data_IF_435739485134
#
_entry.id   IF_435739485134
#
_cell.length_a   1.000
_cell.length_b   1.000
_cell.length_c   1.000
_cell.angle_alpha   90.00
_cell.angle_beta   90.00
_cell.angle_gamma   90.00
#
_symmetry.space_group_name_H-M   'P 1'
#
loop_
_entity.id
_entity.type
_entity.pdbx_description
1 polymer ?
#
# COMPACT_ATOMS: atom_id res chain seq x y z
N UNK A 1 -25.57 -1.32 -5.64
CA UNK A 1 -24.11 -0.69 -5.31
C UNK A 1 -25.15 -1.14 -3.53
N UNK A 2 -24.23 -1.31 -2.47
CA UNK A 2 -24.62 -1.19 -1.20
C UNK A 2 -25.06 0.18 -0.80
N UNK A 3 -25.78 0.41 0.02
CA UNK A 3 -26.36 1.54 0.51
C UNK A 3 -25.36 2.24 1.33
N UNK A 4 -24.99 1.57 1.84
CA UNK A 4 -23.60 1.72 3.02
C UNK A 4 -22.38 2.14 2.29
N UNK A 5 -22.31 1.72 0.94
CA UNK A 5 -20.77 2.15 0.13
C UNK A 5 -21.35 3.02 -0.61
N UNK A 6 -22.34 3.66 -0.82
CA UNK A 6 -22.76 4.57 -1.99
C UNK A 6 -22.69 6.03 -0.96
N UNK A 7 -23.29 5.98 0.70
CA UNK A 7 -23.08 6.69 1.73
C UNK A 7 -21.69 7.15 2.06
N UNK A 8 -20.72 6.33 2.12
CA UNK A 8 -19.34 6.19 2.90
C UNK A 8 -18.79 7.45 1.49
N UNK A 9 -18.83 6.54 0.28
CA UNK A 9 -18.06 7.25 -0.88
C UNK A 9 -18.78 8.57 -1.15
N UNK A 10 -19.78 8.82 -0.73
CA UNK A 10 -20.38 10.70 -0.66
C UNK A 10 -19.54 11.52 0.17
N UNK A 11 -19.54 10.80 1.55
CA UNK A 11 -19.12 11.34 2.43
C UNK A 11 -17.21 11.64 2.24
N UNK A 12 -16.63 10.80 1.17
CA UNK A 12 -15.37 10.89 0.99
C UNK A 12 -15.04 11.95 -0.26
N UNK A 13 -15.94 11.73 -0.87
CA UNK A 13 -16.36 12.95 -2.47
C UNK A 13 -16.56 14.14 -1.76
N UNK A 14 -17.56 14.23 -0.48
CA UNK A 14 -17.49 15.09 -0.20
C UNK A 14 -16.49 15.91 0.59
N UNK A 15 -15.73 15.17 1.01
CA UNK A 15 -14.05 15.74 1.62
C UNK A 15 -12.98 16.06 0.34
N UNK A 16 -12.81 15.64 -0.60
CA UNK A 16 -12.35 15.51 -1.80
C UNK A 16 -12.86 16.79 -2.32
N UNK A 17 -14.02 17.15 -2.73
CA UNK A 17 -14.46 18.41 -3.54
C UNK A 17 -15.35 19.73 -2.45
N UNK A 18 -14.88 19.48 -1.10
CA UNK A 18 -15.43 20.63 -0.33
C UNK A 18 -17.40 20.39 -0.36
N UNK A 19 -18.00 19.17 -0.74
CA UNK A 19 -19.14 19.82 -0.62
C UNK A 19 -20.04 19.46 0.13
N UNK A 20 -21.23 19.05 0.37
CA UNK A 20 -21.99 18.35 1.40
C UNK A 20 -22.11 16.54 1.39
N UNK A 21 -22.22 15.82 1.98
CA UNK A 21 -22.11 14.23 2.07
C UNK A 21 -23.72 14.32 2.40
N UNK A 22 -23.92 13.05 1.54
CA UNK A 22 -25.23 12.09 1.54
C UNK A 22 -25.95 12.34 3.46
N UNK A 23 -27.29 12.08 4.01
CA UNK A 23 -27.85 12.03 4.95
C UNK A 23 -27.27 10.68 5.15
N UNK A 24 -26.73 9.87 6.51
CA UNK A 24 -26.86 8.98 7.16
C UNK A 24 -27.91 8.10 7.71
N UNK A 25 -28.78 7.63 7.60
CA UNK A 25 -29.71 6.54 8.27
C UNK A 25 -29.31 6.24 9.81
N UNK A 26 -30.49 7.00 10.73
CA UNK A 26 -29.92 6.46 12.22
C UNK A 26 -29.07 5.17 12.28
N UNK A 27 -29.94 4.11 12.08
CA UNK A 27 -29.18 2.73 11.90
C UNK A 27 -28.37 2.68 11.22
N UNK A 28 -27.44 3.01 9.89
CA UNK A 28 -26.52 2.69 9.33
C UNK A 28 -24.96 3.61 10.05
N UNK A 29 -25.39 4.36 10.99
CA UNK A 29 -23.91 4.74 11.50
C UNK A 29 -23.37 4.02 12.11
N UNK A 30 -23.56 3.04 12.91
CA UNK A 30 -22.10 1.61 13.50
C UNK A 30 -21.52 1.92 12.04
N UNK A 31 -22.04 0.99 11.09
CA UNK A 31 -22.06 0.07 10.31
C UNK A 31 -21.01 1.15 8.79
N UNK A 32 -21.38 2.36 9.20
CA UNK A 32 -20.89 3.69 8.35
C UNK A 32 -19.35 3.70 8.54
N UNK A 33 -19.16 3.91 10.16
CA UNK A 33 -17.93 4.26 11.01
C UNK A 33 -17.13 3.14 11.26
N UNK A 34 -17.61 2.04 11.10
CA UNK A 34 -17.07 0.08 11.39
C UNK A 34 -16.15 0.69 9.76
N UNK A 35 -16.56 0.44 8.61
CA UNK A 35 -16.62 0.89 7.24
C UNK A 35 -15.33 1.85 7.65
N UNK A 36 -15.36 2.58 7.57
CA UNK A 36 -14.50 4.12 7.79
C UNK A 36 -13.15 3.50 8.72
N UNK A 37 -13.19 2.98 9.53
CA UNK A 37 -12.24 2.13 10.35
C UNK A 37 -11.16 1.12 10.12
N UNK A 38 -12.17 0.13 9.73
CA UNK A 38 -11.04 -0.72 8.43
C UNK A 38 -10.47 0.18 7.55
N UNK A 39 -10.53 1.01 7.07
CA UNK A 39 -10.31 1.89 5.23
C UNK A 39 -9.50 3.01 6.17
N UNK A 40 -8.92 2.64 7.46
CA UNK A 40 -8.44 3.77 7.91
C UNK A 40 -8.79 6.00 7.30
N UNK A 41 -10.43 5.89 7.24
CA UNK A 41 -10.47 7.00 6.78
C UNK A 41 -11.88 7.57 8.20
N UNK A 42 -12.08 7.23 9.03
CA UNK A 42 -12.40 7.55 9.87
C UNK A 42 -12.55 9.06 10.37
N UNK A 43 -11.36 9.25 10.19
CA UNK A 43 -10.98 10.51 10.87
C UNK A 43 -11.44 11.77 9.73
N UNK A 44 -11.53 11.26 8.38
CA UNK A 44 -11.97 12.20 7.35
C UNK A 44 -13.12 11.84 7.59
N UNK A 45 -14.63 11.03 7.67
CA UNK A 45 -15.70 10.62 8.11
C UNK A 45 -16.03 11.37 9.26
N UNK A 46 -15.30 11.81 10.04
CA UNK A 46 -15.93 12.29 11.67
C UNK A 46 -15.77 13.83 11.03
N UNK A 47 -14.62 14.61 10.18
CA UNK A 47 -14.42 15.40 9.83
C UNK A 47 -15.70 16.26 9.06
N UNK A 48 -15.87 15.72 7.99
CA UNK A 48 -17.10 15.44 7.11
C UNK A 48 -18.31 15.93 7.88
N UNK A 49 -18.77 14.69 8.34
CA UNK A 49 -20.02 15.02 9.05
C UNK A 49 -20.02 16.25 10.27
N UNK A 50 -18.81 16.58 11.58
CA UNK A 50 -18.61 17.47 11.58
C UNK A 50 -18.82 18.65 11.21
N UNK A 51 -18.71 19.09 10.08
CA UNK A 51 -18.33 20.20 9.28
C UNK A 51 -20.19 20.67 9.06
N UNK A 52 -20.61 19.10 8.71
CA UNK A 52 -22.18 18.90 8.69
C UNK A 52 -23.22 18.90 9.70
N UNK A 53 -23.72 19.45 10.84
CA UNK A 53 -24.43 19.29 12.26
C UNK A 53 -26.03 19.18 11.80
N UNK A 54 -26.40 19.91 10.74
CA UNK A 54 -27.99 19.07 10.60
C UNK A 54 -27.86 17.49 9.81
N UNK A 55 -26.17 17.39 9.64
CA UNK A 55 -26.58 15.64 9.02
C UNK A 55 -26.30 14.86 10.40
N UNK A 56 -25.91 15.54 11.10
CA UNK A 56 -25.23 14.38 12.40
C UNK A 56 -26.26 13.92 13.94
N UNK A 57 -26.01 13.34 13.92
CA UNK A 57 -26.58 12.98 15.61
C UNK A 57 -26.41 13.45 16.63
N UNK A 58 -26.88 14.29 17.61
CA UNK A 58 -26.02 14.98 18.68
C UNK A 58 -25.20 14.14 19.20
N UNK A 59 -25.89 13.01 19.76
CA UNK A 59 -24.63 12.22 20.54
C UNK A 59 -23.36 11.76 19.98
N UNK A 60 -23.28 11.78 18.56
CA UNK A 60 -22.37 11.02 17.94
C UNK A 60 -20.95 12.13 17.83
N UNK A 61 -21.24 13.56 17.75
CA UNK A 61 -20.97 14.59 17.73
C UNK A 61 -19.44 14.73 18.54
N UNK A 62 -19.53 14.17 20.12
CA UNK A 62 -18.71 14.27 20.92
C UNK A 62 -17.35 12.92 20.48
N UNK A 63 -17.69 11.86 19.93
CA UNK A 63 -17.20 10.60 19.81
C UNK A 63 -16.41 10.75 18.06
N UNK A 64 -17.04 11.57 17.44
CA UNK A 64 -16.33 11.80 15.92
C UNK A 64 -15.67 12.88 16.01
N UNK A 65 -15.11 14.08 17.13
CA UNK A 65 -14.74 15.10 17.77
C UNK A 65 -13.46 14.55 18.53
N UNK A 66 -13.22 13.41 19.08
CA UNK A 66 -12.54 12.87 19.88
C UNK A 66 -11.28 12.17 18.93
N UNK A 67 -12.05 11.51 18.20
CA UNK A 67 -11.45 11.33 16.81
C UNK A 67 -10.81 12.02 16.06
N UNK A 68 -10.76 13.16 15.50
CA UNK A 68 -10.29 14.23 14.74
C UNK A 68 -9.21 14.87 15.77
N UNK A 69 -9.41 14.80 16.92
CA UNK A 69 -8.17 15.46 18.06
C UNK A 69 -7.36 14.12 18.12
N UNK A 70 -7.67 12.86 18.35
CA UNK A 70 -6.42 11.80 17.76
C UNK A 70 -5.82 11.87 16.94
N UNK A 71 -6.54 11.83 15.69
CA UNK A 71 -5.75 11.99 14.62
C UNK A 71 -4.32 13.61 14.06
N UNK A 72 -5.00 14.82 15.08
CA UNK A 72 -4.00 15.77 15.03
C UNK A 72 -3.40 15.76 16.19
N UNK A 73 -3.58 14.38 17.23
CA UNK A 73 -2.27 14.66 17.84
C UNK A 73 -1.13 14.02 17.30
N UNK A 74 -1.53 12.55 17.05
CA UNK A 74 -0.69 11.55 15.90
C UNK A 74 0.29 12.54 14.88
N UNK A 75 -0.68 13.28 14.31
CA UNK A 75 0.32 13.79 13.07
C UNK A 75 0.97 14.84 13.70
N UNK A 76 0.76 15.60 14.76
CA UNK A 76 1.96 16.69 15.25
C UNK A 76 3.09 15.52 16.32
N UNK A 77 2.40 14.49 16.87
CA UNK A 77 3.67 13.58 17.19
C UNK A 77 4.19 13.56 16.70
N UNK A 78 4.24 12.36 15.17
CA UNK A 78 4.82 11.80 14.07
C UNK A 78 5.61 12.93 13.40
N UNK A 79 5.37 13.81 13.05
CA UNK A 79 5.76 15.07 12.41
C UNK A 79 7.29 15.86 13.01
N UNK A 80 6.80 16.01 14.50
CA UNK A 80 7.96 16.38 15.05
C UNK A 80 9.69 15.06 15.07
N UNK A 81 8.88 13.63 15.49
CA UNK A 81 10.38 12.55 15.40
C UNK A 81 10.43 12.80 14.02
N UNK A 82 9.25 12.72 12.85
CA UNK A 82 10.00 12.79 11.24
C UNK A 82 11.16 13.90 11.05
N UNK A 83 10.89 14.82 11.47
CA UNK A 83 12.20 16.39 11.34
C UNK A 83 12.41 16.34 12.72
N UNK A 84 12.94 15.45 13.33
CA UNK A 84 14.05 15.33 14.35
C UNK A 84 15.26 14.72 13.84
N UNK A 85 14.48 13.19 13.05
CA UNK A 85 15.44 11.90 12.58
C UNK A 85 16.27 12.55 11.19
N UNK A 86 15.35 13.52 10.46
CA UNK A 86 15.68 13.84 9.20
C UNK A 86 16.43 14.87 9.48
N UNK A 87 16.89 15.93 10.05
CA UNK A 87 17.80 16.95 10.48
C UNK A 87 18.79 15.79 11.14
N UNK A 88 18.94 14.64 11.93
CA UNK A 88 19.95 13.84 12.23
C UNK A 88 20.92 13.10 10.88
N UNK A 89 19.71 12.71 9.83
CA UNK A 89 20.41 12.19 8.53
C UNK A 89 21.09 13.65 7.69
N UNK A 90 20.45 14.36 7.53
CA UNK A 90 20.97 15.77 7.05
C UNK A 90 22.50 15.91 7.58
N UNK A 91 22.60 16.18 8.82
CA UNK A 91 24.05 16.68 9.93
C UNK A 91 24.87 15.00 9.67
N UNK A 92 24.31 13.86 9.07
CA UNK A 92 25.25 12.93 8.62
C UNK A 92 25.63 12.93 7.30
N UNK A 93 25.30 13.88 6.28
CA UNK A 93 25.43 14.17 5.25
C UNK A 93 24.98 12.79 3.83
N UNK A 94 23.62 12.09 4.48
CA UNK A 94 23.18 10.98 3.76
C UNK A 94 22.17 11.37 3.11
N UNK A 95 21.90 11.56 2.02
CA UNK A 95 20.76 11.41 1.29
C UNK A 95 19.71 10.58 1.01
N UNK A 96 18.67 11.30 1.51
CA UNK A 96 17.64 10.18 1.41
C UNK A 96 15.91 10.97 0.76
N UNK A 97 15.92 9.95 0.64
CA UNK A 97 14.15 10.33 -0.73
C UNK A 97 13.19 10.01 0.64
N UNK A 98 12.00 10.84 0.76
CA UNK A 98 10.31 11.14 1.12
C UNK A 98 9.56 10.38 0.41
N UNK A 99 8.85 9.47 0.43
CA UNK A 99 7.81 9.24 -0.43
C UNK A 99 6.65 8.23 0.56
N UNK A 100 5.46 8.27 -0.37
CA UNK A 100 4.45 7.57 0.94
C UNK A 100 3.72 8.43 1.58
N UNK A 101 3.43 8.43 2.68
CA UNK A 101 2.48 8.33 3.63
C UNK A 101 2.66 9.90 4.22
N UNK A 102 4.10 9.94 4.58
CA UNK A 102 4.64 10.74 4.94
C UNK A 102 4.63 12.16 4.34
N UNK A 103 4.79 12.06 3.03
CA UNK A 103 4.61 13.32 2.02
C UNK A 103 3.32 13.32 1.45
N UNK A 104 2.18 11.72 0.89
CA UNK A 104 0.88 12.38 0.30
C UNK A 104 0.28 13.41 1.20
N UNK A 105 0.42 13.31 2.92
CA UNK A 105 -0.28 14.08 3.67
C UNK A 105 -0.87 15.34 3.28
N UNK A 106 0.19 15.87 3.06
CA UNK A 106 0.84 17.29 2.36
C UNK A 106 -0.23 18.20 1.64
N UNK A 107 -0.65 17.07 1.04
CA UNK A 107 -1.47 17.04 -0.29
C UNK A 107 -3.15 17.43 -0.29
N UNK A 108 -3.23 16.83 1.12
CA UNK A 108 -4.87 16.83 1.83
C UNK A 108 -5.52 18.03 2.41
N UNK A 109 -6.58 18.40 2.11
CA UNK A 109 -6.85 20.03 2.47
C UNK A 109 -6.98 19.66 4.14
N UNK A 110 -7.11 18.89 4.78
CA UNK A 110 -6.86 18.73 5.82
C UNK A 110 -5.31 17.35 6.55
N UNK A 111 -4.13 18.06 6.52
CA UNK A 111 -3.30 16.78 6.69
C UNK A 111 -3.32 15.70 7.37
N UNK A 112 -3.50 15.99 8.88
CA UNK A 112 -3.68 15.28 10.18
C UNK A 112 -4.99 14.14 9.56
N UNK A 113 -5.49 14.38 8.87
CA UNK A 113 -6.78 13.45 8.39
C UNK A 113 -6.04 12.11 7.45
N UNK A 114 -5.13 12.47 7.29
CA UNK A 114 -4.06 11.42 6.13
C UNK A 114 -3.32 10.63 7.19
N UNK A 115 -3.71 9.55 7.61
CA UNK A 115 -3.25 8.74 8.69
C UNK A 115 -1.87 8.07 8.00
N UNK A 116 -1.11 7.18 8.56
CA UNK A 116 0.17 6.38 7.98
C UNK A 116 0.37 5.58 9.12
N UNK A 117 0.46 4.46 8.98
CA UNK A 117 1.40 3.75 10.25
C UNK A 117 3.06 3.70 10.30
N UNK A 118 3.34 3.34 9.14
CA UNK A 118 4.70 3.63 9.22
C UNK A 118 5.06 4.72 8.36
N UNK A 119 6.82 5.72 8.19
CA UNK A 119 7.97 6.21 7.56
C UNK A 119 8.49 5.60 6.55
N UNK A 120 7.99 5.59 5.76
CA UNK A 120 9.57 5.20 4.44
C UNK A 120 10.66 5.86 4.16
N UNK A 121 11.64 5.81 4.20
CA UNK A 121 12.65 6.91 3.60
C UNK A 121 13.41 5.38 2.45
N UNK A 122 14.09 6.44 1.61
CA UNK A 122 15.18 5.08 0.58
C UNK A 122 16.38 6.20 1.07
N UNK A 123 17.32 5.78 1.13
CA UNK A 123 18.96 5.75 1.25
C UNK A 123 19.59 5.43 0.25
N UNK A 124 20.66 5.88 -0.20
CA UNK A 124 21.95 5.08 -1.31
C UNK A 124 22.04 4.01 -0.35
N UNK A 125 22.49 2.70 -1.36
CA UNK A 125 22.86 1.59 -0.90
C UNK A 125 24.33 1.60 0.02
N UNK A 126 25.24 2.33 -0.55
CA UNK A 126 26.94 2.66 -0.13
C UNK A 126 26.30 3.38 1.81
N UNK A 127 25.07 4.36 2.02
CA UNK A 127 25.03 4.79 3.44
C UNK A 127 24.25 4.05 4.53
N UNK A 128 23.95 2.23 4.03
CA UNK A 128 23.47 1.67 4.98
C UNK A 128 23.87 1.46 6.19
N UNK A 129 25.46 1.54 6.40
CA UNK A 129 26.06 0.87 7.18
C UNK A 129 26.13 2.23 8.43
N UNK A 130 26.21 3.22 7.63
CA UNK A 130 26.41 4.67 8.26
C UNK A 130 24.94 5.11 8.87
N UNK A 131 23.71 4.65 8.20
CA UNK A 131 22.37 5.13 8.38
C UNK A 131 22.19 3.91 10.19
N UNK A 132 22.46 2.36 9.77
CA UNK A 132 22.55 1.77 10.69
C UNK A 132 23.07 2.53 11.87
N UNK A 133 24.24 2.35 12.18
CA UNK A 133 24.88 2.92 13.38
C UNK A 133 24.00 4.19 13.66
N UNK A 134 23.85 5.69 12.86
CA UNK A 134 22.28 6.66 13.15
C UNK A 134 21.67 6.21 13.77
N UNK A 135 20.60 5.15 13.05
CA UNK A 135 19.26 4.83 13.79
C UNK A 135 19.68 4.15 15.24
N UNK A 136 20.48 3.18 15.39
CA UNK A 136 20.91 2.73 16.45
C UNK A 136 21.51 3.73 17.81
N UNK A 137 22.09 4.47 17.35
CA UNK A 137 22.67 6.33 18.23
C UNK A 137 21.59 6.78 18.23
N UNK A 138 20.33 7.17 17.61
CA UNK A 138 19.37 7.50 18.23
C UNK A 138 18.58 7.15 19.43
N UNK A 139 18.71 5.53 19.63
CA UNK A 139 17.99 4.85 20.36
C UNK A 139 16.85 3.62 19.60
N UNK A 140 17.16 3.80 18.16
CA UNK A 140 16.21 3.11 17.28
C UNK A 140 16.56 1.33 17.55
N UNK A 141 16.02 0.54 17.46
CA UNK A 141 15.75 -1.04 17.83
C UNK A 141 15.89 -1.21 16.07
N UNK A 142 16.88 -2.53 15.43
CA UNK A 142 16.22 -2.50 14.25
C UNK A 142 15.30 -4.29 14.83
N UNK A 143 14.36 -4.41 13.35
CA UNK A 143 13.36 -5.22 13.61
C UNK A 143 13.33 -6.07 12.65
N UNK A 144 13.51 -5.68 11.62
CA UNK A 144 13.41 -6.57 10.28
C UNK A 144 14.94 -6.07 9.43
N UNK A 145 15.92 -7.16 8.66
CA UNK A 145 17.21 -6.68 8.74
C UNK A 145 17.27 -7.07 7.30
N UNK A 146 15.87 -7.01 6.45
CA UNK A 146 16.12 -7.96 5.26
C UNK A 146 16.48 -6.96 3.49
N UNK A 147 17.09 -7.15 3.00
CA UNK A 147 17.10 -6.16 2.16
C UNK A 147 16.12 -6.25 1.74
N UNK A 148 15.39 -5.45 0.30
CA UNK A 148 15.54 -3.92 0.63
C UNK A 148 15.52 -3.16 1.40
N UNK A 149 14.65 -3.60 2.72
CA UNK A 149 13.67 -2.71 3.54
C UNK A 149 14.01 -2.87 5.04
N UNK A 150 14.63 -2.22 5.80
CA UNK A 150 15.16 -2.34 7.29
C UNK A 150 14.40 -1.81 8.08
N UNK A 151 13.47 -2.35 8.91
CA UNK A 151 12.74 -1.96 10.08
C UNK A 151 13.28 -1.17 11.24
N UNK A 152 13.06 -0.28 11.94
CA UNK A 152 13.77 0.02 13.05
C UNK A 152 12.19 0.42 14.13
N UNK A 153 12.21 0.30 15.00
CA UNK A 153 11.70 1.27 16.18
C UNK A 153 11.58 1.40 17.22
N UNK A 154 11.05 2.19 17.49
CA UNK A 154 11.37 2.97 19.15
C UNK A 154 9.84 3.47 19.83
N UNK A 155 9.92 2.88 20.90
CA UNK A 155 8.42 2.81 21.24
C UNK A 155 7.49 2.43 20.09
N UNK A 156 6.60 3.58 19.82
CA UNK A 156 5.73 3.86 18.91
C UNK A 156 6.50 3.95 17.22
N UNK A 157 6.95 4.72 17.41
CA UNK A 157 7.85 5.36 16.30
C UNK A 157 8.43 3.68 15.53
N UNK A 158 8.19 3.67 13.95
CA UNK A 158 8.41 2.84 13.39
C UNK A 158 8.98 3.59 11.97
N UNK A 159 9.86 2.90 11.84
CA UNK A 159 10.65 3.65 10.65
C UNK A 159 11.07 2.25 9.42
N UNK A 160 11.12 2.31 8.12
CA UNK A 160 11.26 1.63 7.25
C UNK A 160 12.18 2.19 6.43
N UNK A 161 13.75 2.11 6.25
CA UNK A 161 14.48 2.59 5.58
C UNK A 161 15.24 1.62 4.68
N UNK A 162 14.80 1.89 3.17
CA UNK A 162 15.08 1.32 1.80
C UNK A 162 16.47 1.54 1.23
N UNK A 163 16.88 0.54 0.56
CA UNK A 163 17.54 0.91 -0.36
C UNK A 163 17.10 0.79 -1.63
N UNK A 164 16.24 0.54 -2.13
CA UNK A 164 15.31 0.26 -3.37
C UNK A 164 13.88 0.22 -2.79
N UNK A 165 13.12 0.72 -3.92
CA UNK A 165 11.51 0.35 -3.54
C UNK A 165 10.83 -0.43 -4.08
N UNK A 166 11.58 -1.14 -4.83
CA UNK A 166 10.60 -3.18 -5.34
C UNK A 166 11.84 -3.65 -5.16
N UNK A 167 11.26 -4.85 -4.11
CA UNK A 167 11.20 -5.87 -4.00
C UNK A 167 11.09 -7.23 -4.78
N UNK A 168 9.84 -7.09 -5.68
CA UNK A 168 9.37 -8.17 -6.44
C UNK A 168 8.68 -7.42 -7.58
N UNK A 169 8.75 -7.97 -8.54
CA UNK A 169 7.92 -7.76 -9.61
C UNK A 169 6.42 -7.66 -9.71
N UNK A 170 5.40 -7.02 -10.10
CA UNK A 170 4.20 -6.69 -9.95
C UNK A 170 3.78 -7.83 -10.74
N UNK A 171 4.02 -8.30 -12.00
CA UNK A 171 3.68 -9.13 -12.61
C UNK A 171 4.74 -9.32 -14.04
N UNK A 172 4.90 -10.51 -14.79
CA UNK A 172 6.04 -11.20 -15.59
C UNK A 172 6.06 -10.26 -16.88
N UNK A 173 5.05 -9.21 -16.86
CA UNK A 173 5.32 -7.82 -18.00
C UNK A 173 6.39 -7.63 -18.29
N UNK A 174 7.03 -6.67 -17.14
CA UNK A 174 8.24 -5.90 -17.37
C UNK A 174 9.18 -6.11 -15.71
N UNK A 175 10.13 -5.80 -16.05
CA UNK A 175 11.55 -5.73 -14.78
C UNK A 175 11.39 -4.61 -13.84
N UNK A 176 10.36 -4.53 -12.96
CA UNK A 176 10.14 -3.43 -11.94
C UNK A 176 11.02 -3.41 -11.51
N UNK A 177 11.75 -4.09 -10.90
CA UNK A 177 12.61 -3.60 -9.93
C UNK A 177 14.22 -3.05 -11.15
N UNK A 178 14.14 -3.50 -12.42
CA UNK A 178 14.99 -2.95 -12.58
C UNK A 178 14.69 -1.39 -13.13
N UNK A 179 13.49 -1.50 -13.66
CA UNK A 179 12.80 0.23 -13.75
C UNK A 179 13.06 1.16 -12.47
N UNK A 180 12.74 0.87 -11.58
CA UNK A 180 12.52 1.23 -10.46
C UNK A 180 14.41 1.48 -9.73
N UNK A 181 15.17 0.67 -10.27
CA UNK A 181 16.75 0.79 -9.83
C UNK A 181 17.21 2.51 -9.80
N UNK A 182 16.56 2.98 -11.09
CA UNK A 182 16.96 4.19 -11.35
C UNK A 182 16.35 5.71 -10.22
N UNK A 183 15.42 5.34 -9.46
CA UNK A 183 15.23 6.42 -8.46
C UNK A 183 15.53 7.59 -7.86
N UNK A 184 16.87 7.40 -8.54
CA UNK A 184 17.77 8.60 -8.01
C UNK A 184 17.80 9.55 -8.94
N UNK A 185 18.19 8.99 -10.09
CA UNK A 185 17.52 10.10 -11.37
C UNK A 185 16.53 10.95 -11.67
N UNK A 186 15.16 10.57 -10.40
CA UNK A 186 13.83 11.09 -10.51
C UNK A 186 13.64 11.64 -9.48
N UNK A 187 14.53 12.79 -8.79
CA UNK A 187 14.21 12.86 -7.30
C UNK A 187 14.55 14.78 -8.11
N UNK A 188 14.11 15.30 -6.95
CA UNK A 188 14.06 16.75 -6.54
C UNK A 188 14.37 17.13 -5.08
N UNK A 189 14.58 18.46 -4.76
CA UNK A 189 14.49 18.69 -3.26
C UNK A 189 13.46 18.38 -2.86
N UNK A 190 13.75 17.96 -1.70
CA UNK A 190 12.15 17.94 -0.91
C UNK A 190 11.20 19.56 -0.22
N UNK A 191 9.97 19.17 -1.02
CA UNK A 191 9.09 20.52 -0.43
C UNK A 191 9.11 20.35 1.02
N UNK A 192 8.86 18.76 1.59
CA UNK A 192 7.69 18.49 2.61
C UNK A 192 8.87 18.92 3.84
N UNK A 193 10.21 18.80 3.78
CA UNK A 193 11.27 18.70 4.50
C UNK A 193 12.17 19.85 4.67
N UNK A 194 12.63 20.21 3.35
CA UNK A 194 13.40 21.50 3.24
C UNK A 194 14.65 21.68 4.18
N UNK A 195 15.24 20.66 3.77
CA UNK A 195 16.67 19.92 4.04
C UNK A 195 17.47 19.63 3.21
N UNK A 196 18.67 19.95 3.39
CA UNK A 196 19.79 19.67 2.11
C UNK A 196 19.98 18.00 1.32
N UNK A 197 19.75 17.15 2.26
CA UNK A 197 19.91 15.93 1.86
C UNK A 197 18.19 15.44 2.17
N UNK A 198 17.23 15.68 2.00
CA UNK A 198 16.24 15.59 1.61
C UNK A 198 15.37 15.57 0.53
N UNK A 199 15.01 14.62 -0.42
CA UNK A 199 14.83 14.48 -2.03
C UNK A 199 13.20 14.27 -1.40
N UNK A 200 12.33 14.37 -2.81
CA UNK A 200 10.85 13.67 -3.09
C UNK A 200 11.30 13.22 -4.20
N UNK A 201 10.44 12.13 -4.55
CA UNK A 201 10.57 11.81 -6.58
C UNK A 201 9.64 13.14 -6.83
N UNK A 202 10.13 13.04 -8.70
CA UNK A 202 9.65 14.06 -9.36
C UNK A 202 8.34 13.70 -9.75
N UNK A 203 7.12 14.71 -9.13
CA UNK A 203 5.67 14.24 -9.71
C UNK A 203 5.50 13.49 -10.65
N UNK A 204 5.93 13.12 -11.32
CA UNK A 204 5.24 12.04 -12.93
C UNK A 204 5.93 10.66 -12.10
N UNK A 205 7.07 10.92 -11.78
CA UNK A 205 7.71 9.97 -11.31
C UNK A 205 7.36 9.38 -9.72
N UNK A 206 6.99 10.12 -8.96
CA UNK A 206 5.95 9.18 -7.78
C UNK A 206 4.94 9.17 -8.08
N UNK A 207 3.82 9.44 -8.61
CA UNK A 207 2.77 8.88 -9.48
C UNK A 207 2.71 7.56 -10.17
N UNK A 208 3.95 7.45 -11.15
CA UNK A 208 4.35 5.75 -11.78
C UNK A 208 4.35 4.71 -10.12
N UNK A 209 5.06 5.36 -9.07
CA UNK A 209 5.47 4.48 -8.31
C UNK A 209 4.00 4.17 -7.54
N UNK A 210 3.33 5.18 -7.23
CA UNK A 210 1.93 4.77 -6.41
C UNK A 210 1.03 3.90 -7.75
N UNK A 211 1.05 4.22 -8.71
CA UNK A 211 0.15 3.30 -9.30
C UNK A 211 0.46 1.56 -9.33
N UNK A 212 1.92 1.61 -9.84
CA UNK A 212 2.79 0.31 -9.16
C UNK A 212 2.72 -0.32 -7.77
N UNK A 213 2.87 0.51 -6.70
CA UNK A 213 2.92 0.23 -5.31
C UNK A 213 1.27 0.03 -5.04
N UNK A 214 0.03 0.36 -5.53
CA UNK A 214 -1.54 -0.12 -6.01
C UNK A 214 -1.67 -1.49 -6.04
N UNK A 215 -0.59 -1.54 -7.58
CA UNK A 215 -0.47 -2.63 -8.48
C UNK A 215 -0.03 -4.02 -7.93
N UNK A 216 1.20 -3.53 -6.98
CA UNK A 216 1.81 -4.89 -6.08
C UNK A 216 1.15 -4.87 -4.79
N UNK A 217 0.70 -4.08 -4.23
CA UNK A 217 -0.30 -4.27 -3.08
C UNK A 217 -1.82 -5.05 -3.54
N UNK A 218 -2.43 -4.92 -4.91
CA UNK A 218 -3.55 -5.77 -5.18
C UNK A 218 -2.84 -7.11 -5.64
N UNK A 219 -1.22 -7.25 -6.31
CA UNK A 219 -0.99 -8.66 -6.83
C UNK A 219 -0.67 -9.38 -5.36
N UNK A 220 -0.87 -8.52 -4.30
CA UNK A 220 -0.50 -9.85 -2.78
C UNK A 220 -1.51 -9.98 -2.08
N UNK A 221 -2.48 -8.83 -1.84
CA UNK A 221 -3.78 -8.77 -0.73
C UNK A 221 -4.96 -8.12 -1.33
N UNK A 222 -4.60 -6.89 -1.23
CA UNK A 222 -5.56 -5.58 -2.15
C UNK A 222 -5.14 -4.62 -1.78
N UNK A 223 -5.59 -3.23 -2.29
CA UNK A 223 -5.42 -1.86 -1.73
C UNK A 223 -6.36 -1.29 -1.03
N UNK A 224 -6.63 -0.58 -0.32
CA UNK A 224 -7.44 -0.20 0.51
C UNK A 224 -7.79 1.71 -0.16
N UNK A 225 -8.76 1.70 -0.02
CA UNK A 225 -9.78 3.30 -0.70
C UNK A 225 -8.62 4.28 -0.32
N UNK A 226 -7.61 4.08 1.10
CA UNK A 226 -6.66 5.42 1.07
C UNK A 226 -6.09 6.03 0.20
N UNK A 227 -5.71 4.83 -0.50
CA UNK A 227 -4.46 4.78 -1.82
C UNK A 227 -5.05 5.82 -2.84
N UNK A 228 -6.35 5.03 -2.96
CA UNK A 228 -7.15 6.15 -4.39
C UNK A 228 -7.58 7.39 -3.80
N UNK A 229 -7.87 7.74 -2.42
CA UNK A 229 -8.05 8.92 -2.20
C UNK A 229 -5.97 9.68 -2.90
N UNK A 230 -5.06 9.14 -2.23
CA UNK A 230 -3.56 9.76 -2.38
C UNK A 230 -3.56 10.08 -4.03
N UNK A 231 -4.14 9.23 -4.88
CA UNK A 231 -4.22 9.43 -6.29
C UNK A 231 -4.55 10.68 -6.53
N UNK A 232 -6.03 10.74 -6.29
CA UNK A 232 -7.26 12.21 -6.30
C UNK A 232 -6.54 12.96 -5.81
N UNK A 233 -5.72 13.56 -4.57
CA UNK A 233 -5.26 14.48 -4.18
C UNK A 233 -3.98 15.04 -5.12
N UNK A 234 -3.52 13.79 -5.47
CA UNK A 234 -2.20 14.06 -6.06
C UNK A 234 -2.67 14.76 -7.37
N UNK A 235 -3.51 14.17 -7.98
CA UNK A 235 -3.74 14.79 -9.18
C UNK A 235 -4.52 16.10 -9.15
N UNK A 236 -5.04 16.73 -8.11
CA UNK A 236 -5.15 17.54 -7.83
C UNK A 236 -4.62 18.76 -7.26
N UNK A 237 -2.96 18.47 -6.86
CA UNK A 237 -2.13 19.16 -6.61
C UNK A 237 -0.78 19.49 -7.68
N UNK A 238 -0.68 18.54 -8.65
CA UNK A 238 -0.12 18.99 -9.70
C UNK A 238 -0.14 18.89 -11.61
N UNK A 239 0.24 19.87 -11.93
CA UNK A 239 0.41 19.53 -13.18
C UNK A 239 1.50 18.40 -14.02
N UNK A 240 0.67 17.55 -14.42
CA UNK A 240 1.76 16.77 -14.97
C UNK A 240 1.75 16.37 -16.38
N UNK A 241 3.31 15.75 -16.98
CA UNK A 241 3.63 15.17 -18.31
C UNK A 241 2.95 14.41 -18.60
N UNK A 242 1.46 14.43 -19.12
CA UNK A 242 0.44 13.02 -19.24
C UNK A 242 1.28 12.33 -20.29
N UNK A 243 2.26 12.69 -21.53
CA UNK A 243 2.68 12.52 -22.73
C UNK A 243 3.35 11.05 -22.27
N UNK A 244 4.80 12.02 -21.46
CA UNK A 244 5.90 11.06 -20.64
C UNK A 244 5.01 9.90 -19.64
N UNK A 245 4.05 10.26 -18.76
CA UNK A 245 3.46 9.14 -17.94
C UNK A 245 2.88 8.06 -18.44
N UNK A 246 2.24 8.38 -20.12
CA UNK A 246 1.67 7.12 -21.24
C UNK A 246 2.48 6.39 -21.25
N UNK A 247 3.99 6.86 -21.65
CA UNK A 247 5.08 5.92 -22.14
C UNK A 247 5.43 5.24 -21.37
N UNK A 248 5.77 5.80 -20.18
CA UNK A 248 6.37 5.36 -18.98
C UNK A 248 5.50 3.88 -18.72
N UNK A 249 4.23 4.15 -18.46
CA UNK A 249 3.16 3.81 -18.19
C UNK A 249 2.78 1.96 -19.12
N UNK A 250 3.41 2.44 -20.38
CA UNK A 250 3.72 1.51 -21.48
C UNK A 250 4.48 0.78 -20.93
N UNK A 251 5.83 0.98 -20.80
CA UNK A 251 7.00 -0.01 -20.64
C UNK A 251 6.72 -0.34 -19.28
N UNK A 252 5.75 -0.31 -18.52
CA UNK A 252 5.37 -1.29 -17.32
C UNK A 252 4.43 -2.30 -17.74
N UNK A 253 4.04 -1.70 -18.10
CA UNK A 253 2.68 -2.95 -19.17
C UNK A 253 1.46 -2.70 -17.95
N UNK A 254 1.41 -1.59 -17.52
CA UNK A 254 0.53 -0.95 -16.65
C UNK A 254 -0.56 0.08 -16.88
N UNK A 255 -1.01 0.36 -18.27
CA UNK A 255 -1.30 1.10 -19.04
C UNK A 255 -3.03 0.92 -19.05
N UNK A 256 -3.22 -0.12 -19.21
CA UNK A 256 -4.84 -0.94 -18.75
C UNK A 256 -5.34 -0.46 -17.11
N UNK A 257 -4.41 -1.48 -16.14
CA UNK A 257 -4.38 -1.10 -14.64
C UNK A 257 -4.45 0.35 -14.68
N UNK A 258 -3.66 1.35 -14.76
CA UNK A 258 -3.43 2.47 -14.49
C UNK A 258 -4.79 3.43 -14.92
N UNK A 259 -5.74 2.85 -16.40
CA UNK A 259 -6.99 3.04 -16.49
C UNK A 259 -8.20 2.92 -15.65
N UNK A 260 -8.33 1.70 -15.11
CA UNK A 260 -9.14 1.33 -14.38
C UNK A 260 -8.93 2.22 -12.73
N UNK A 261 -7.98 2.80 -12.70
CA UNK A 261 -6.99 4.16 -11.03
C UNK A 261 -7.89 4.79 -11.40
N UNK A 262 -7.67 5.46 -12.46
CA UNK A 262 -8.51 6.62 -13.09
C UNK A 262 -9.95 6.40 -12.87
N UNK A 263 -10.71 5.83 -13.98
CA UNK A 263 -11.80 5.26 -13.51
C UNK A 263 -12.63 5.18 -12.45
N UNK A 264 -11.68 4.55 -11.36
CA UNK A 264 -12.24 4.98 -9.81
C UNK A 264 -12.21 5.73 -9.48
N UNK A 265 -11.06 6.46 -9.21
CA UNK A 265 -11.16 7.95 -8.98
C UNK A 265 -11.86 8.71 -9.33
N UNK A 266 -12.24 9.20 -10.46
CA UNK A 266 -13.67 9.90 -11.16
C UNK A 266 -14.31 9.47 -10.50
N UNK A 267 -14.68 7.77 -10.37
CA UNK A 267 -16.31 7.56 -10.24
C UNK A 267 -16.44 7.81 -8.57
N UNK A 268 -15.49 7.79 -7.76
CA UNK A 268 -15.47 7.75 -6.46
C UNK A 268 -15.06 8.81 -6.03
N UNK A 269 -14.67 9.62 -6.42
CA UNK A 269 -13.92 11.24 -5.92
C UNK A 269 -14.76 12.22 -6.62
N UNK A 270 -14.62 12.25 -8.09
CA UNK A 270 -14.97 13.39 -9.18
C UNK A 270 -14.23 14.37 -9.37
N UNK A 271 -12.92 13.52 -9.37
CA UNK A 271 -11.45 14.21 -10.18
C UNK A 271 -11.02 12.78 -10.86
N UNK A 272 -11.21 13.81 -12.67
CA UNK A 272 -10.61 13.62 -13.64
C UNK A 272 -9.29 13.83 -13.92
N UNK A 273 -8.81 12.68 -14.58
CA UNK A 273 -7.51 12.42 -15.27
C UNK A 273 -7.29 13.04 -16.79
N UNK A 274 -6.56 13.38 -16.79
CA UNK A 274 -6.48 13.89 -18.48
C UNK A 274 -6.37 12.75 -19.61
N UNK A 275 -5.53 11.67 -18.82
CA UNK A 275 -5.86 10.65 -20.39
C UNK A 275 -6.88 10.61 -20.91
N UNK A 276 -6.72 9.77 -21.82
CA UNK A 276 -8.08 9.38 -22.75
C UNK A 276 -8.76 8.00 -21.80
N UNK A 277 -9.49 7.98 -21.50
CA UNK A 277 -10.52 7.22 -20.60
C UNK A 277 -10.92 5.67 -21.70
N UNK A 278 -10.25 4.73 -21.09
CA UNK A 278 -10.83 3.76 -21.56
C UNK A 278 -12.14 3.06 -20.78
N UNK A 279 -13.21 2.65 -21.41
CA UNK A 279 -14.50 2.54 -21.03
C UNK A 279 -14.18 0.78 -20.21
N UNK A 280 -14.89 1.10 -19.11
CA UNK A 280 -14.30 -0.49 -18.27
C UNK A 280 -15.88 -0.81 -17.35
N UNK A 281 -16.11 -1.98 -18.13
CA UNK A 281 -17.30 -2.80 -17.63
C UNK A 281 -17.77 -2.47 -16.52
N UNK A 282 -19.21 -1.61 -16.04
CA UNK A 282 -19.92 -1.56 -14.99
C UNK A 282 -20.01 -2.98 -13.83
N UNK A 283 -19.54 -3.93 -14.17
CA UNK A 283 -19.35 -4.68 -13.32
C UNK A 283 -18.39 -5.06 -12.47
N UNK A 284 -16.93 -4.80 -13.45
CA UNK A 284 -16.10 -4.65 -13.02
C UNK A 284 -15.63 -3.87 -12.29
N UNK A 285 -15.82 -2.51 -12.37
CA UNK A 285 -15.60 -1.63 -11.64
C UNK A 285 -16.74 -1.57 -10.00
N UNK A 286 -17.75 -2.12 -10.21
CA UNK A 286 -18.38 -2.81 -8.96
C UNK A 286 -17.83 -3.87 -8.24
N UNK A 287 -17.33 -4.96 -8.77
CA UNK A 287 -16.56 -6.08 -8.41
C UNK A 287 -14.94 -5.39 -7.39
N UNK A 288 -14.61 -4.52 -8.09
CA UNK A 288 -13.21 -3.37 -7.72
C UNK A 288 -14.04 -2.81 -6.41
N UNK A 289 -14.95 -2.00 -6.82
CA UNK A 289 -15.14 -1.11 -5.26
C UNK A 289 -15.53 -2.20 -4.02
N UNK A 290 -16.09 -3.42 -4.34
CA UNK A 290 -16.22 -3.99 -3.38
C UNK A 290 -15.06 -4.86 -2.62
N UNK A 291 -14.33 -5.46 -3.63
CA UNK A 291 -13.19 -5.53 -3.36
C UNK A 291 -11.94 -4.60 -2.51
N UNK A 292 -12.07 -3.61 -2.77
CA UNK A 292 -10.98 -2.34 -2.29
C UNK A 292 -11.87 -2.12 -1.20
N UNK A 293 -12.78 -1.93 -1.13
CA UNK A 293 -13.77 -1.18 0.61
C UNK A 293 -14.07 -2.60 1.71
N UNK A 294 -14.20 -3.67 1.02
CA UNK A 294 -14.07 -5.30 1.99
C UNK A 294 -13.03 -5.57 2.77
N UNK A 295 -11.38 -5.32 1.65
CA UNK A 295 -10.82 -5.34 2.21
C UNK A 295 -9.70 -4.58 2.98
N UNK A 296 -10.90 -3.54 3.56
CA UNK A 296 -9.84 -2.70 4.74
C UNK A 296 -8.42 -2.29 3.68
N UNK A 297 -7.77 -1.69 4.81
CA UNK A 297 -6.19 -0.81 4.27
C UNK A 297 -5.25 -1.81 3.91
N UNK A 298 -5.56 -2.96 4.12
CA UNK A 298 -4.50 -4.08 3.29
C UNK A 298 -5.01 -5.45 2.92
N UNK A 299 -6.24 -5.15 2.48
CA UNK A 299 -6.69 -6.14 1.82
C UNK A 299 -7.26 -7.65 2.31
N UNK A 300 -7.25 -7.67 4.28
CA UNK A 300 -7.17 -8.59 4.79
C UNK A 300 -9.05 -8.76 5.24
N UNK A 301 -8.70 -7.71 5.39
CA UNK A 301 -10.14 -7.42 6.33
C UNK A 301 -11.38 -8.20 5.82
N UNK A 302 -12.08 -8.74 6.41
CA UNK A 302 -13.57 -10.03 6.32
C UNK A 302 -12.84 -10.85 5.24
N UNK A 303 -11.80 -11.18 4.40
CA UNK A 303 -11.45 -12.50 4.11
C UNK A 303 -10.64 -13.20 4.53
N UNK A 304 -10.83 -14.75 3.90
CA UNK A 304 -10.51 -15.71 4.32
C UNK A 304 -8.43 -15.39 4.02
N UNK A 305 -8.08 -16.15 4.94
CA UNK A 305 -5.95 -15.73 4.64
C UNK A 305 -5.75 -17.14 4.02
N UNK A 306 -6.36 -17.94 4.17
CA UNK A 306 -6.24 -19.40 2.96
C UNK A 306 -6.47 -18.91 1.50
N UNK A 307 -7.44 -18.02 1.66
CA UNK A 307 -7.80 -17.31 0.22
C UNK A 307 -6.87 -16.37 -0.54
N UNK A 308 -6.42 -15.96 0.42
CA UNK A 308 -5.14 -14.87 0.37
C UNK A 308 -3.98 -15.43 -0.43
N UNK A 309 -3.49 -16.52 0.29
CA UNK A 309 -2.46 -17.08 0.86
C UNK A 309 -2.59 -17.86 -1.00
N UNK A 310 -3.44 -18.60 -0.91
CA UNK A 310 -3.63 -19.56 -2.14
C UNK A 310 -3.36 -18.80 -3.61
N UNK A 311 -3.38 -17.69 -3.50
CA UNK A 311 -3.37 -16.62 -4.65
C UNK A 311 -2.35 -15.82 -4.39
N UNK A 312 -1.35 -15.36 -3.88
CA UNK A 312 -0.12 -15.34 -3.63
C UNK A 312 0.86 -16.83 -4.43
N UNK A 313 0.51 -17.79 -4.09
CA UNK A 313 1.02 -18.67 -4.34
C UNK A 313 0.85 -19.07 -5.78
N UNK A 314 -0.31 -18.72 -6.32
CA UNK A 314 -0.83 -19.09 -7.69
C UNK A 314 -0.06 -18.02 -8.47
N UNK A 315 0.46 -17.38 -9.30
CA UNK A 315 0.75 -16.46 -9.78
C UNK A 315 0.61 -16.68 -11.01
N UNK A 316 0.12 -18.14 -11.96
CA UNK A 316 -0.14 -18.42 -13.23
C UNK A 316 -1.43 -17.42 -13.20
N UNK A 317 -1.68 -17.08 -14.91
CA UNK A 317 -3.00 -16.72 -15.71
C UNK A 317 -3.94 -17.60 -15.62
N UNK A 318 -3.75 -18.94 -15.47
CA UNK A 318 -4.35 -20.05 -15.19
C UNK A 318 -5.77 -19.95 -14.05
N UNK A 319 -7.06 -19.79 -14.74
CA UNK A 319 -8.35 -20.00 -13.89
C UNK A 319 -8.13 -21.44 -12.86
N UNK A 320 -7.29 -22.62 -13.48
CA UNK A 320 -7.10 -23.87 -12.81
C UNK A 320 -6.34 -23.26 -11.65
N UNK A 321 -6.72 -22.94 -10.26
CA UNK A 321 -5.68 -23.06 -9.08
C UNK A 321 -5.72 -24.59 -8.60
N UNK A 322 -4.37 -24.54 -8.79
CA UNK A 322 -4.74 -25.91 -8.00
C UNK A 322 -4.26 -26.82 -6.19
N UNK A 323 -4.83 -26.94 -5.45
CA UNK A 323 -4.57 -26.69 -3.87
C UNK A 323 -3.24 -27.94 -4.15
N UNK A 324 -3.49 -29.01 -4.60
CA UNK A 324 -1.98 -29.88 -4.82
C UNK A 324 -0.98 -29.46 -5.35
N UNK A 325 -0.99 -27.86 -6.16
CA UNK A 325 0.26 -27.70 -7.25
C UNK A 325 0.79 -26.57 -5.76
N UNK A 326 0.12 -26.06 -5.27
CA UNK A 326 0.54 -25.13 -4.49
C UNK A 326 1.07 -25.57 -2.94
N UNK A 327 0.38 -26.59 -2.47
CA UNK A 327 1.07 -27.18 -1.35
C UNK A 327 2.38 -28.04 -1.72
N UNK A 328 2.59 -28.23 -2.78
CA UNK A 328 3.85 -29.17 -3.06
C UNK A 328 4.56 -27.95 -3.30
N UNK A 329 4.49 -26.40 -4.31
CA UNK A 329 4.92 -25.36 -4.35
C UNK A 329 5.70 -25.01 -2.44
N UNK A 330 4.89 -24.96 -1.41
CA UNK A 330 4.93 -24.45 -0.28
C UNK A 330 5.74 -25.71 0.60
N UNK A 331 5.96 -27.25 -0.19
CA UNK A 331 6.29 -27.97 0.97
C UNK A 331 8.07 -27.95 0.02
N UNK A 332 8.12 -28.15 -1.10
CA UNK A 332 9.17 -27.54 -2.34
C UNK A 332 9.24 -26.64 -2.83
N UNK A 333 9.74 -25.41 -2.16
CA UNK A 333 9.68 -23.98 -2.91
C UNK A 333 10.85 -23.86 -3.95
N UNK A 334 10.87 -23.29 -5.05
CA UNK A 334 11.74 -23.35 -6.34
C UNK A 334 13.23 -22.74 -5.43
N UNK A 335 14.68 -22.86 -6.13
CA UNK A 335 15.78 -21.88 -5.13
C UNK A 335 15.26 -20.67 -5.02
N UNK A 336 14.91 -19.57 -6.05
CA UNK A 336 14.50 -18.02 -5.75
C UNK A 336 14.01 -17.45 -4.39
N UNK A 337 13.03 -18.59 -4.21
CA UNK A 337 12.58 -18.48 -2.89
C UNK A 337 13.41 -18.88 -1.33
N UNK A 338 14.08 -19.64 -1.52
CA UNK A 338 15.31 -20.34 -0.58
C UNK A 338 16.47 -19.65 -0.86
N UNK A 339 17.10 -18.97 -1.74
CA UNK A 339 18.78 -18.25 -1.90
C UNK A 339 18.63 -17.74 -0.79
N UNK A 340 18.26 -16.47 -0.42
CA UNK A 340 18.71 -15.73 0.62
C UNK A 340 18.74 -16.42 2.31
N UNK A 341 17.83 -16.73 2.05
CA UNK A 341 18.31 -17.78 3.27
C UNK A 341 19.13 -18.57 3.53
N UNK A 342 19.37 -19.80 2.57
CA UNK A 342 20.34 -20.61 1.98
C UNK A 342 21.24 -20.11 1.41
N UNK A 343 22.18 -19.24 1.70
CA UNK A 343 23.23 -18.55 0.41
C UNK A 343 23.88 -19.83 -0.60
N UNK A 344 24.24 -20.68 -0.10
CA UNK A 344 25.08 -21.92 -0.96
C UNK A 344 24.01 -22.28 -2.30
N UNK A 345 22.54 -21.75 -2.12
CA UNK A 345 22.07 -21.80 -3.22
C UNK A 345 22.62 -21.07 -4.56
N UNK A 346 22.92 -20.45 -4.06
CA UNK A 346 22.94 -18.45 -5.46
C UNK A 346 24.82 -19.20 -6.11
N UNK A 347 25.12 -20.33 -5.70
CA UNK A 347 26.18 -21.01 -5.72
C UNK A 347 26.48 -21.96 -6.55
N UNK A 348 24.94 -22.56 -6.05
CA UNK A 348 24.92 -24.59 -6.15
C UNK A 348 23.97 -25.02 -5.78
N UNK A 349 22.98 -24.23 -6.69
CA UNK A 349 21.42 -24.84 -7.04
C UNK A 349 20.86 -26.10 -6.67
N UNK A 350 21.94 -26.66 -7.56
CA UNK A 350 22.12 -28.28 -7.71
C UNK A 350 21.59 -29.14 -5.91
N UNK A 351 21.93 -28.13 -5.13
CA UNK A 351 21.85 -28.45 -4.04
C UNK A 351 20.32 -28.03 -3.28
N UNK A 352 19.52 -28.05 -3.89
CA UNK A 352 17.58 -27.63 -3.62
C UNK A 352 17.13 -28.87 -2.44
N UNK A 353 17.36 -30.19 -2.82
CA UNK A 353 16.92 -31.07 -1.94
C UNK A 353 17.11 -30.71 -0.72
N UNK A 354 18.80 -30.36 -0.41
CA UNK A 354 19.40 -30.38 0.40
C UNK A 354 19.28 -29.43 1.50
N UNK A 355 18.54 -28.35 0.80
CA UNK A 355 17.52 -27.34 1.13
C UNK A 355 16.21 -27.82 1.72
N UNK A 356 15.60 -28.13 1.10
CA UNK A 356 14.55 -28.60 1.99
C UNK A 356 14.62 -29.62 2.92
N UNK A 357 15.35 -30.37 3.22
CA UNK A 357 15.66 -31.22 4.06
C UNK A 357 16.06 -30.19 5.44
N UNK A 358 17.09 -29.68 5.55
CA UNK A 358 17.56 -28.49 6.39
C UNK A 358 15.99 -27.46 6.41
N UNK A 359 15.80 -26.94 5.82
CA UNK A 359 14.57 -26.15 6.00
C UNK A 359 13.41 -26.72 7.05
N UNK A 360 13.68 -28.70 6.65
CA UNK A 360 12.58 -29.14 7.72
C UNK A 360 12.81 -29.66 8.83
N UNK A 361 14.24 -29.58 9.17
CA UNK A 361 15.20 -29.90 10.15
C UNK A 361 14.96 -28.45 11.05
N UNK A 362 15.08 -27.32 10.25
CA UNK A 362 14.80 -26.16 11.18
C UNK A 362 14.16 -25.66 11.92
N UNK A 363 13.80 -26.33 13.52
CA UNK A 363 12.94 -25.73 14.28
C UNK A 363 11.67 -26.23 14.47
N UNK A 364 11.05 -26.52 15.92
CA UNK A 364 9.65 -26.47 15.85
C UNK A 364 8.81 -25.06 15.46
N UNK A 365 9.49 -24.18 15.50
CA UNK A 365 8.58 -22.40 14.92
C UNK A 365 8.51 -22.81 13.45
N UNK A 366 8.94 -23.44 12.87
CA UNK A 366 8.63 -23.56 11.28
C UNK A 366 7.90 -24.74 10.96
N UNK A 367 7.48 -25.48 11.63
CA UNK A 367 6.78 -26.69 11.64
C UNK A 367 5.56 -26.10 11.77
N UNK A 368 5.32 -25.07 13.25
CA UNK A 368 4.23 -24.67 13.38
C UNK A 368 3.65 -23.60 12.31
N UNK A 369 4.65 -23.22 11.85
CA UNK A 369 4.05 -22.22 10.48
C UNK A 369 3.86 -22.56 9.05
N UNK A 370 4.92 -24.15 8.82
CA UNK A 370 4.15 -25.07 8.02
C UNK A 370 2.62 -25.52 7.97
N UNK A 371 2.02 -26.10 9.27
CA UNK A 371 1.03 -26.71 9.66
C UNK A 371 0.38 -25.90 9.37
N UNK A 372 0.53 -24.24 9.98
CA UNK A 372 -0.78 -22.86 9.70
C UNK A 372 -1.05 -22.68 8.40
N UNK A 373 -0.21 -22.80 7.54
CA UNK A 373 -0.23 -22.42 6.56
C UNK A 373 -0.85 -23.29 5.34
N UNK A 374 -0.33 -24.86 5.64
CA UNK A 374 -1.24 -26.18 4.87
C UNK A 374 -2.82 -26.11 5.41
N UNK A 375 -2.89 -25.51 6.37
CA UNK A 375 -4.47 -25.42 6.97
C UNK A 375 -5.29 -24.64 6.73
N UNK A 376 -4.79 -23.28 6.08
CA UNK A 376 -5.00 -22.07 5.56
C UNK A 376 -5.21 -22.65 3.66
N UNK A 377 -3.96 -22.90 3.71
CA UNK A 377 -4.30 -23.92 1.81
C UNK A 377 -5.88 -24.51 1.59
N UNK A 378 -5.58 -25.52 2.40
CA UNK A 378 -6.86 -26.41 2.80
C UNK A 378 -8.28 -25.96 2.66
N UNK A 379 -8.29 -24.41 3.81
CA UNK A 379 -9.57 -24.26 4.37
C UNK A 379 -10.03 -22.90 3.29
N UNK A 380 -9.33 -22.68 2.49
CA UNK A 380 -9.24 -21.26 1.16
C UNK A 380 -10.33 -21.58 0.46
N UNK A 381 -11.50 -20.82 0.33
CA UNK A 381 -12.96 -20.61 -0.84
C UNK A 381 -12.14 -20.40 -1.82
N UNK A 382 -12.33 -21.89 -2.74
CA UNK A 382 -11.67 -21.60 -4.23
C UNK A 382 -12.14 -21.02 -5.17
N UNK A 383 -13.56 -20.63 -4.89
CA UNK A 383 -14.69 -19.83 -5.84
C UNK A 383 -14.25 -18.78 -5.80
N UNK A 384 -13.88 -17.74 -4.06
CA UNK A 384 -13.07 -16.50 -4.19
C UNK A 384 -11.91 -16.22 -5.00
N UNK A 385 -11.39 -17.44 -4.66
CA UNK A 385 -10.04 -17.60 -5.64
C UNK A 385 -10.06 -17.09 -6.54
N UNK A 386 -10.62 -17.70 -7.67
CA UNK A 386 -11.49 -17.73 -9.15
C UNK A 386 -12.02 -16.61 -9.12
N UNK A 387 -12.76 -15.65 -8.51
CA UNK A 387 -13.18 -14.62 -8.66
C UNK A 387 -12.01 -13.46 -8.71
N UNK A 388 -11.42 -13.73 -7.42
CA UNK A 388 -10.70 -12.97 -7.55
C UNK A 388 -9.30 -12.62 -8.71
N UNK A 389 -8.82 -13.93 -9.05
CA UNK A 389 -8.16 -14.32 -10.14
C UNK A 389 -8.86 -13.61 -11.17
N UNK A 390 -9.66 -13.53 -11.51
CA UNK A 390 -10.92 -12.91 -12.93
C UNK A 390 -10.53 -11.30 -12.90
N UNK A 391 -10.78 -10.81 -11.70
CA UNK A 391 -10.90 -9.48 -11.42
C UNK A 391 -9.89 -9.12 -11.53
N UNK A 392 -8.20 -9.63 -11.11
CA UNK A 392 -7.17 -8.79 -11.41
C UNK A 392 -6.52 -9.02 -13.27
N UNK A 393 -7.30 -10.03 -13.60
CA UNK A 393 -6.70 -10.27 -15.26
C UNK A 393 -7.61 -9.17 -15.81
N UNK A 394 -9.36 -8.67 -15.41
CA UNK A 394 -9.72 -7.53 -15.77
C UNK A 394 -9.39 -6.13 -15.28
N UNK A 395 -8.64 -6.12 -14.77
CA UNK A 395 -7.66 -4.97 -13.87
C UNK A 395 -6.66 -4.65 -14.71
N UNK A 396 -6.10 -5.76 -15.78
CA UNK A 396 -4.93 -5.43 -16.44
C UNK A 396 -3.93 -5.92 -16.06
N UNK A 397 -3.84 -6.86 -14.28
CA UNK A 397 -2.69 -7.46 -14.00
C UNK A 397 -2.30 -8.61 -14.06
#
# INVERSE_FOLDING_TARGET
MNDIYRIYLSALRAFVRGSAPEPVPQEQWAALMELARINSTLGILSHVYLNHPDLTPEQLRPVLRRQCLQEAAMYAARGNQMALLAAEFDRAGIDFILFKGFVLRNFYPVPELRTYGDVDLVIRREDRAGSDELMKRLGYEPRDTWEPAYSYQRGVEYYEVHTDVMEVDVSDKADYIAYFSRIWDHTCPSQTLRLPHALEFTPEFHLLYLLTHIAKHISVSGAGIRMYLDIAFFLKRFELDWQWIAGELECLALSDFANVVFCAVEDWFGVECPLPRRSVPAEVMADFLEFTLSGGIYGYAGRDKGTVFLKQQDRSREEKVSRTRTLLHHAFPPVRNLENRYTYLQTKPWLLPAAWVHRLADSRTEWARFAGHTREILSADMDEVKKLKRLYRELGL
#
